data_IF_670366737172
#
_entry.id   IF_670366737172
#
_cell.length_a   1.000
_cell.length_b   1.000
_cell.length_c   1.000
_cell.angle_alpha   90.00
_cell.angle_beta   90.00
_cell.angle_gamma   90.00
#
_symmetry.space_group_name_H-M   'P 1'
#
loop_
_entity.id
_entity.type
_entity.pdbx_description
1 polymer ?
#
# COMPACT_ATOMS: atom_id res chain seq x y z
N UNK A 1 18.37 -7.72 -13.55
CA UNK A 1 18.19 -9.05 -12.37
C UNK A 1 17.59 -9.82 -13.19
N UNK A 2 16.83 -10.08 -14.18
CA UNK A 2 16.37 -10.81 -14.81
C UNK A 2 17.62 -12.01 -15.80
N UNK A 3 18.64 -10.53 -16.30
CA UNK A 3 19.65 -11.36 -17.10
C UNK A 3 20.91 -12.32 -15.98
N UNK A 4 20.29 -12.06 -14.63
CA UNK A 4 21.73 -13.00 -13.70
C UNK A 4 20.29 -14.30 -13.29
N UNK A 5 18.90 -14.28 -13.92
CA UNK A 5 17.84 -15.47 -13.32
C UNK A 5 17.57 -14.95 -12.34
N UNK A 6 17.23 -13.99 -11.87
CA UNK A 6 16.09 -13.37 -10.79
C UNK A 6 15.13 -13.29 -11.69
N UNK A 7 14.06 -13.81 -10.96
CA UNK A 7 12.34 -13.59 -11.43
C UNK A 7 12.13 -12.45 -10.71
N UNK A 8 11.40 -11.72 -11.67
CA UNK A 8 10.91 -10.03 -11.59
C UNK A 8 9.83 -10.07 -11.53
N UNK A 9 8.83 -8.96 -10.43
CA UNK A 9 7.50 -9.16 -10.69
C UNK A 9 7.21 -7.27 -11.00
N UNK A 10 6.93 -7.60 -12.51
CA UNK A 10 6.55 -6.03 -13.44
C UNK A 10 6.94 -5.24 -12.04
N UNK A 11 6.50 -3.83 -13.21
CA UNK A 11 6.73 -2.66 -12.29
C UNK A 11 5.52 -1.86 -11.42
N UNK A 12 5.55 -2.08 -10.70
CA UNK A 12 4.05 -1.73 -9.96
C UNK A 12 4.64 -0.17 -9.67
N UNK A 13 3.23 0.73 -10.10
CA UNK A 13 3.22 1.94 -9.76
C UNK A 13 2.46 2.51 -8.23
N UNK A 14 3.11 3.27 -7.36
CA UNK A 14 2.66 3.55 -6.25
C UNK A 14 2.58 5.22 -6.03
N UNK A 15 2.01 5.28 -7.79
CA UNK A 15 1.76 6.90 -7.59
C UNK A 15 3.16 7.99 -7.21
N UNK A 16 3.71 8.00 -6.23
CA UNK A 16 4.97 8.39 -5.85
C UNK A 16 6.20 8.25 -6.09
N UNK A 17 6.37 6.73 -6.16
CA UNK A 17 7.44 5.54 -7.07
C UNK A 17 6.91 5.08 -7.60
N UNK A 18 7.58 4.31 -8.44
CA UNK A 18 7.77 2.78 -9.03
C UNK A 18 8.07 1.61 -8.34
N UNK A 19 8.35 0.53 -8.41
CA UNK A 19 8.92 -0.60 -7.71
C UNK A 19 8.49 -1.80 -8.45
N UNK A 20 10.13 -2.46 -8.71
CA UNK A 20 9.69 -4.32 -8.93
C UNK A 20 9.78 -4.68 -7.21
N UNK A 21 9.65 -6.26 -7.42
CA UNK A 21 9.24 -7.08 -6.24
C UNK A 21 10.38 -8.30 -6.34
N UNK A 22 11.40 -8.94 -6.13
CA UNK A 22 11.66 -10.38 -6.42
C UNK A 22 12.20 -11.26 -5.09
N UNK A 23 12.90 -11.94 -5.31
CA UNK A 23 12.88 -12.95 -4.37
C UNK A 23 14.76 -12.54 -4.26
N UNK A 24 15.20 -12.80 -2.79
CA UNK A 24 16.85 -12.85 -2.91
C UNK A 24 16.95 -14.75 -2.77
N UNK A 25 18.72 -14.68 -3.01
CA UNK A 25 18.34 -16.71 -2.98
C UNK A 25 18.31 -17.35 -1.93
N UNK A 26 18.20 -16.51 -0.37
CA UNK A 26 17.48 -16.93 0.85
C UNK A 26 16.08 -17.05 0.71
N UNK A 27 15.21 -16.75 -0.41
CA UNK A 27 13.74 -16.50 -0.52
C UNK A 27 13.46 -15.11 0.05
N UNK A 28 13.91 -14.29 0.93
CA UNK A 28 13.73 -12.93 1.50
C UNK A 28 12.94 -12.36 -0.14
N UNK A 29 11.56 -11.71 0.14
CA UNK A 29 10.93 -10.85 -0.78
C UNK A 29 11.61 -9.57 -0.72
N UNK A 30 12.49 -8.96 -1.76
CA UNK A 30 12.89 -7.80 -1.63
C UNK A 30 11.68 -6.51 -2.58
N UNK A 31 12.15 -5.44 -2.42
CA UNK A 31 11.01 -4.30 -2.97
C UNK A 31 12.75 -3.25 -3.86
N UNK A 32 12.84 -2.82 -4.90
CA UNK A 32 13.75 -2.09 -5.03
C UNK A 32 12.28 -0.88 -5.53
N UNK A 33 13.09 0.41 -5.12
CA UNK A 33 11.53 1.50 -5.39
C UNK A 33 12.76 2.44 -6.15
N UNK A 34 11.72 3.76 -7.02
CA UNK A 34 12.69 4.45 -7.55
C UNK A 34 11.52 5.45 -7.64
N UNK A 35 11.47 6.18 -6.74
CA UNK A 35 11.07 7.84 -6.51
C UNK A 35 10.48 8.58 -7.82
N UNK A 36 9.52 8.75 -8.14
CA UNK A 36 8.82 10.01 -9.05
C UNK A 36 8.60 10.80 -8.40
N UNK A 37 8.22 11.15 -7.50
CA UNK A 37 7.58 12.33 -6.66
C UNK A 37 9.26 13.07 -6.75
N UNK A 38 8.57 14.99 -7.29
CA UNK A 38 9.38 15.89 -6.51
C UNK A 38 9.14 16.08 -5.33
N UNK A 39 10.47 16.97 -4.57
CA UNK A 39 9.71 17.82 -3.50
C UNK A 39 8.92 17.71 -3.09
N UNK A 40 7.99 19.14 -4.24
CA UNK A 40 6.67 19.34 -3.50
C UNK A 40 5.71 18.61 -3.66
N UNK A 41 5.67 17.82 -4.28
CA UNK A 41 4.54 16.48 -4.34
C UNK A 41 5.04 16.01 -3.08
N UNK A 42 5.85 15.66 -2.61
CA UNK A 42 6.29 14.87 -1.51
C UNK A 42 6.10 15.59 -0.52
N UNK A 43 6.00 16.81 -0.40
CA UNK A 43 5.77 17.90 0.76
C UNK A 43 4.00 17.95 0.80
N UNK A 44 3.22 17.89 -0.32
CA UNK A 44 1.80 17.97 -0.32
C UNK A 44 0.93 16.66 0.26
N UNK A 45 1.57 15.19 -0.08
CA UNK A 45 1.14 14.09 0.33
C UNK A 45 1.69 13.90 2.19
N UNK A 46 2.85 14.75 2.48
CA UNK A 46 3.26 14.55 3.92
C UNK A 46 2.17 14.76 4.51
N UNK A 47 1.74 16.01 4.25
CA UNK A 47 0.63 16.87 5.21
C UNK A 47 -0.50 16.04 5.58
N UNK A 48 -1.04 15.22 5.67
CA UNK A 48 -2.15 14.48 5.63
C UNK A 48 -1.88 12.97 6.02
N UNK A 49 -1.04 12.46 5.51
CA UNK A 49 -0.64 10.63 5.83
C UNK A 49 -0.89 10.72 7.78
N UNK A 50 -0.54 11.13 8.32
CA UNK A 50 -0.59 11.16 9.67
C UNK A 50 -1.81 11.38 10.46
N UNK A 51 -2.89 12.35 9.42
CA UNK A 51 -4.40 12.49 9.99
C UNK A 51 -4.79 11.15 9.26
N UNK A 52 -4.55 10.31 8.17
CA UNK A 52 -5.06 9.46 7.10
C UNK A 52 -5.20 8.63 7.82
N UNK A 53 -3.80 8.13 8.42
CA UNK A 53 -3.54 6.97 9.04
C UNK A 53 -4.16 6.90 10.99
N UNK A 54 -4.25 7.44 11.62
CA UNK A 54 -4.92 8.15 13.14
C UNK A 54 -6.37 7.25 12.44
N UNK A 55 -7.06 8.15 11.64
CA UNK A 55 -8.39 7.70 11.06
C UNK A 55 -8.56 6.69 11.20
N UNK A 56 -8.23 6.06 10.03
CA UNK A 56 -7.79 4.75 10.32
C UNK A 56 -7.62 3.37 11.27
N UNK A 57 -6.15 3.83 12.07
CA UNK A 57 -6.73 2.92 13.18
C UNK A 57 -7.72 3.14 13.85
N UNK A 58 -8.61 4.70 14.31
CA UNK A 58 -9.55 4.66 15.20
C UNK A 58 -10.72 3.55 14.78
N UNK A 59 -10.90 3.71 13.49
CA UNK A 59 -12.17 3.01 12.43
C UNK A 59 -11.94 1.86 12.98
N UNK A 60 -10.22 0.89 12.56
CA UNK A 60 -9.94 -0.75 13.27
C UNK A 60 -10.33 -0.82 14.18
N UNK A 61 -9.93 0.09 15.02
CA UNK A 61 -9.99 -0.72 16.79
C UNK A 61 -11.82 -0.42 16.96
N UNK A 62 -12.33 0.31 16.27
CA UNK A 62 -14.00 0.35 16.75
C UNK A 62 -14.30 -1.08 15.98
N UNK A 63 -14.06 -1.27 14.86
CA UNK A 63 -14.90 -2.55 13.83
C UNK A 63 -13.78 -3.95 14.54
N UNK A 64 -12.92 -3.96 15.01
CA UNK A 64 -12.27 -5.09 15.81
C UNK A 64 -13.81 -5.36 17.04
N UNK A 65 -13.67 -4.13 17.95
CA UNK A 65 -14.70 -4.19 19.18
C UNK A 65 -15.88 -4.76 18.37
N UNK A 66 -16.49 -4.54 17.51
CA UNK A 66 -17.62 -4.72 16.94
C UNK A 66 -17.88 -6.32 16.35
N UNK A 67 -16.77 -6.27 15.69
CA UNK A 67 -16.49 -8.07 15.55
C UNK A 67 -16.26 -8.70 16.93
N UNK A 68 -15.60 -8.23 18.01
CA UNK A 68 -15.54 -9.19 18.62
C UNK A 68 -17.06 -9.40 19.22
N UNK A 69 -17.76 -8.40 19.22
CA UNK A 69 -19.28 -8.33 20.18
C UNK A 69 -20.26 -9.26 19.01
N UNK A 70 -19.76 -9.72 18.08
CA UNK A 70 -20.63 -10.41 16.96
C UNK A 70 -21.44 -9.33 16.07
N UNK A 71 -21.16 -7.98 16.05
CA UNK A 71 -22.27 -6.71 15.35
C UNK A 71 -21.32 -6.34 14.04
N UNK A 72 -19.97 -6.75 13.75
CA UNK A 72 -19.61 -6.39 12.28
C UNK A 72 -19.03 -8.07 11.87
N UNK A 73 -19.58 -8.66 10.56
CA UNK A 73 -19.27 -9.54 10.14
C UNK A 73 -18.12 -9.42 8.59
N UNK A 74 -18.70 -8.16 8.31
CA UNK A 74 -17.94 -7.82 7.09
C UNK A 74 -16.33 -7.22 7.21
N UNK A 75 -15.78 -7.43 6.33
CA UNK A 75 -14.48 -6.73 6.40
C UNK A 75 -14.21 -5.49 6.29
N UNK A 76 -13.70 -4.76 7.12
CA UNK A 76 -13.23 -3.29 6.94
C UNK A 76 -12.76 -3.12 5.57
N UNK A 77 -13.39 -1.80 4.96
CA UNK A 77 -13.07 -1.39 3.91
C UNK A 77 -12.41 0.11 4.45
N UNK A 78 -11.20 0.55 3.38
CA UNK A 78 -10.61 1.82 3.30
C UNK A 78 -12.34 3.32 2.77
N UNK A 79 -11.90 4.18 3.60
CA UNK A 79 -12.65 5.31 2.89
C UNK A 79 -13.08 6.11 1.64
N UNK A 80 -11.94 6.18 1.21
CA UNK A 80 -11.41 6.42 -0.16
C UNK A 80 -10.34 5.37 -0.49
N UNK A 81 -10.77 5.47 -1.88
CA UNK A 81 -9.74 4.91 -2.76
C UNK A 81 -8.95 6.02 -3.48
N UNK A 82 -7.60 6.19 -3.09
CA UNK A 82 -7.24 7.31 -4.49
C UNK A 82 -6.70 6.66 -5.44
N UNK A 83 -7.01 5.91 -6.20
CA UNK A 83 -6.55 4.95 -7.12
C UNK A 83 -7.98 4.05 -7.68
N UNK A 84 -8.61 4.88 -8.09
CA UNK A 84 -9.88 4.47 -8.47
C UNK A 84 -9.45 3.26 -9.72
N UNK A 85 -8.94 3.88 -10.39
CA UNK A 85 -8.08 2.73 -11.71
C UNK A 85 -7.50 1.27 -12.05
N UNK A 86 -7.18 1.31 -11.05
CA UNK A 86 -6.84 0.12 -10.08
C UNK A 86 -7.70 -1.09 -9.37
N UNK A 87 -8.53 -0.17 -8.97
CA UNK A 87 -9.50 -0.75 -8.28
C UNK A 87 -9.93 -2.28 -9.19
N UNK A 88 -10.00 -2.46 -10.60
CA UNK A 88 -10.79 -3.63 -11.00
C UNK A 88 -10.07 -4.58 -11.63
N UNK A 89 -8.86 -4.77 -11.01
CA UNK A 89 -8.39 -6.07 -11.13
C UNK A 89 -8.15 -6.64 -10.03
N UNK A 90 -8.79 -8.04 -9.47
CA UNK A 90 -8.96 -8.88 -9.10
C UNK A 90 -9.20 -10.02 -9.59
#
# INVERSE_FOLDING_TARGET
>A
LEAHGIEVLGITDHHIFHSIYFFDPNGVRLELTAQLADEFQMLQESKTAHARLAEWTARKEQWRAERAAGKAAEPLKPQQNDRPEVAAKQ
#
